data_IF_288809489848
#
_entry.id   IF_288809489848
#
_cell.length_a   1.000
_cell.length_b   1.000
_cell.length_c   1.000
_cell.angle_alpha   90.00
_cell.angle_beta   90.00
_cell.angle_gamma   90.00
#
_symmetry.space_group_name_H-M   'P 1'
#
loop_
_entity.id
_entity.type
_entity.pdbx_description
1 polymer ?
#
# COMPACT_ATOMS: atom_id res chain seq x y z
N UNK A 1 38.54 16.14 -10.20
CA UNK A 1 38.91 15.15 -10.85
C UNK A 1 38.73 14.21 -9.63
N UNK A 2 37.60 13.35 -9.28
CA UNK A 2 38.17 12.57 -7.91
C UNK A 2 39.29 11.82 -8.03
N UNK A 3 39.77 11.19 -7.06
CA UNK A 3 40.70 9.78 -7.47
C UNK A 3 39.98 8.53 -7.72
N UNK A 4 40.20 8.40 -8.37
CA UNK A 4 40.14 6.60 -9.47
C UNK A 4 39.47 5.91 -8.88
N UNK A 5 40.20 6.18 -7.36
CA UNK A 5 39.46 4.55 -6.06
C UNK A 5 37.68 5.04 -5.67
N UNK A 6 37.57 6.75 -5.73
CA UNK A 6 36.27 7.28 -5.45
C UNK A 6 34.73 7.02 -6.61
N UNK A 7 35.58 7.03 -7.68
CA UNK A 7 34.67 7.18 -8.80
C UNK A 7 34.28 5.56 -8.83
N UNK A 8 34.79 4.54 -8.59
CA UNK A 8 35.49 3.06 -8.70
C UNK A 8 33.26 2.90 -7.28
N UNK A 9 34.04 3.43 -6.09
CA UNK A 9 33.29 3.51 -5.23
C UNK A 9 31.83 4.37 -5.37
N UNK A 10 31.80 4.77 -6.08
CA UNK A 10 30.30 5.49 -6.35
C UNK A 10 29.17 4.90 -6.98
N UNK A 11 30.21 3.77 -8.09
CA UNK A 11 29.56 2.95 -8.85
C UNK A 11 29.05 2.16 -8.88
N UNK A 12 29.62 1.26 -7.08
CA UNK A 12 29.62 0.65 -6.94
C UNK A 12 28.39 0.74 -5.93
N UNK A 13 28.31 1.52 -5.49
CA UNK A 13 27.19 1.95 -4.28
C UNK A 13 25.73 2.39 -5.11
N UNK A 14 26.09 3.04 -6.39
CA UNK A 14 24.54 3.25 -7.07
C UNK A 14 24.49 1.79 -7.87
N UNK A 15 24.96 0.41 -7.84
CA UNK A 15 24.83 -0.46 -8.55
C UNK A 15 23.91 -0.93 -7.44
N UNK A 16 24.62 -1.26 -6.10
CA UNK A 16 24.22 -1.81 -4.75
C UNK A 16 22.86 -0.89 -4.67
N UNK A 17 22.59 0.23 -4.58
CA UNK A 17 21.30 1.03 -4.41
C UNK A 17 20.15 0.57 -5.46
N UNK A 18 20.75 0.32 -6.60
CA UNK A 18 19.41 -0.43 -7.69
C UNK A 18 18.94 -1.92 -7.23
N UNK A 19 19.91 -2.45 -7.31
CA UNK A 19 19.98 -3.90 -6.68
C UNK A 19 19.14 -4.09 -5.35
N UNK A 20 19.38 -3.05 -4.80
CA UNK A 20 18.78 -3.50 -3.36
C UNK A 20 17.31 -2.99 -3.43
N UNK A 21 16.84 -1.86 -4.31
CA UNK A 21 15.16 -1.53 -4.53
C UNK A 21 14.67 -2.50 -5.67
N UNK A 22 15.19 -2.97 -6.26
CA UNK A 22 14.58 -3.99 -7.13
C UNK A 22 13.96 -5.17 -6.26
N UNK A 23 15.15 -5.72 -5.44
CA UNK A 23 15.11 -7.29 -4.61
C UNK A 23 13.97 -6.46 -3.49
N UNK A 24 13.76 -5.63 -2.76
CA UNK A 24 12.86 -5.08 -2.09
C UNK A 24 11.16 -5.10 -3.04
N UNK A 25 11.75 -4.57 -4.28
CA UNK A 25 10.02 -4.26 -4.88
C UNK A 25 9.76 -5.57 -5.09
N UNK A 26 10.67 -7.10 -5.41
CA UNK A 26 10.22 -8.14 -5.69
C UNK A 26 9.73 -8.48 -4.27
N UNK A 27 10.28 -8.69 -3.48
CA UNK A 27 9.58 -8.78 -1.85
C UNK A 27 8.31 -7.93 -1.43
N UNK A 28 8.01 -6.84 -1.87
CA UNK A 28 7.03 -6.11 -1.89
C UNK A 28 5.83 -6.86 -2.31
N UNK A 29 6.52 -7.58 -3.84
CA UNK A 29 4.90 -7.69 -4.76
C UNK A 29 4.90 -9.09 -4.00
N UNK A 30 5.65 -10.26 -3.48
CA UNK A 30 5.41 -11.07 -3.05
C UNK A 30 4.49 -11.14 -2.17
N UNK A 31 4.56 -10.59 -0.70
CA UNK A 31 4.12 -9.87 0.50
C UNK A 31 2.07 -9.48 -0.28
N UNK A 32 2.30 -8.29 -1.62
CA UNK A 32 0.95 -8.21 -1.99
C UNK A 32 0.22 -9.48 -3.01
N UNK A 33 0.94 -10.27 -2.84
CA UNK A 33 0.39 -11.92 -3.79
C UNK A 33 -0.20 -12.37 -2.67
N UNK A 34 0.43 -12.34 -1.31
CA UNK A 34 0.39 -13.07 -0.44
C UNK A 34 -1.32 -12.95 0.47
N UNK A 35 -0.79 -11.58 0.60
CA UNK A 35 -2.46 -10.64 1.00
C UNK A 35 -3.36 -11.21 0.17
N UNK A 36 -3.23 -10.84 -1.28
CA UNK A 36 -4.30 -10.86 -2.19
C UNK A 36 -5.01 -12.36 -2.36
N UNK A 37 -3.92 -13.74 -2.19
CA UNK A 37 -4.53 -14.94 -1.89
C UNK A 37 -5.11 -15.21 -0.39
N UNK A 38 -4.70 -14.51 0.60
CA UNK A 38 -5.40 -15.00 1.81
C UNK A 38 -6.68 -14.34 1.90
N UNK A 39 -6.76 -13.08 0.93
CA UNK A 39 -8.21 -12.20 0.83
C UNK A 39 -9.09 -12.99 0.19
N UNK A 40 -8.79 -14.21 -0.63
CA UNK A 40 -9.38 -14.70 -1.84
C UNK A 40 -9.94 -15.87 -0.97
N UNK A 41 -9.51 -16.51 0.18
CA UNK A 41 -9.22 -17.31 0.79
C UNK A 41 -10.81 -17.46 1.77
N UNK A 42 -10.78 -16.34 2.86
CA UNK A 42 -11.28 -15.54 3.67
C UNK A 42 -13.10 -15.21 2.77
N UNK A 43 -12.51 -14.78 1.71
CA UNK A 43 -14.13 -14.52 0.91
C UNK A 43 -14.75 -15.48 0.16
N UNK A 44 -13.95 -16.71 0.08
CA UNK A 44 -14.95 -18.19 -0.32
C UNK A 44 -14.91 -18.63 1.33
N UNK A 45 -14.58 -18.39 2.27
CA UNK A 45 -15.21 -19.04 3.98
C UNK A 45 -16.32 -17.82 4.22
N UNK A 46 -16.35 -17.02 3.98
CA UNK A 46 -17.61 -15.90 4.26
C UNK A 46 -18.85 -16.36 3.62
N UNK A 47 -20.08 -16.65 4.12
CA UNK A 47 -21.49 -16.71 3.82
C UNK A 47 -22.11 -15.69 3.01
N UNK A 48 -23.25 -16.02 2.13
CA UNK A 48 -23.16 -15.56 1.09
C UNK A 48 -23.43 -13.84 1.23
N UNK A 49 -24.31 -13.80 2.39
CA UNK A 49 -25.35 -12.41 3.11
C UNK A 49 -23.81 -11.16 3.09
N UNK A 50 -22.58 -11.88 3.79
CA UNK A 50 -21.45 -11.19 3.87
C UNK A 50 -20.61 -11.03 2.98
N UNK A 51 -20.50 -11.85 1.84
CA UNK A 51 -19.85 -11.22 0.69
C UNK A 51 -20.23 -10.38 -0.11
N UNK A 52 -21.22 -10.01 -0.14
CA UNK A 52 -21.90 -8.48 -0.92
C UNK A 52 -21.14 -7.21 -0.35
N UNK A 53 -20.72 -6.42 -1.47
CA UNK A 53 -19.73 -5.30 -1.90
C UNK A 53 -18.33 -5.67 -1.26
N UNK A 54 -17.84 -6.71 -1.00
CA UNK A 54 -16.48 -7.43 -0.80
C UNK A 54 -15.50 -7.75 -2.61
N UNK A 55 -17.05 -7.90 -3.16
CA UNK A 55 -16.10 -8.56 -4.33
C UNK A 55 -15.38 -7.12 -4.79
N UNK A 56 -15.92 -6.12 -4.89
CA UNK A 56 -15.16 -4.97 -4.91
C UNK A 56 -13.87 -4.67 -5.04
N UNK A 57 -13.37 -4.56 -3.78
CA UNK A 57 -12.39 -4.55 -2.59
C UNK A 57 -11.14 -5.90 -3.17
N UNK A 58 -11.46 -6.80 -3.35
CA UNK A 58 -11.08 -8.15 -4.39
C UNK A 58 -10.71 -7.70 -5.35
N UNK A 59 -11.19 -7.24 -6.46
CA UNK A 59 -11.30 -6.85 -8.06
C UNK A 59 -9.76 -5.76 -7.39
N UNK A 60 -10.23 -4.64 -7.06
CA UNK A 60 -9.34 -3.55 -6.55
C UNK A 60 -7.75 -4.37 -6.48
N UNK A 61 -7.75 -5.39 -5.26
CA UNK A 61 -6.61 -5.66 -4.83
C UNK A 61 -5.83 -6.63 -5.85
N UNK A 62 -6.65 -7.16 -6.73
CA UNK A 62 -6.18 -7.89 -7.61
C UNK A 62 -5.18 -7.03 -8.90
N UNK A 63 -6.09 -6.05 -9.12
CA UNK A 63 -5.59 -5.09 -10.50
C UNK A 63 -4.49 -4.46 -9.26
N UNK A 64 -4.33 -4.20 -7.93
CA UNK A 64 -2.75 -3.70 -7.43
C UNK A 64 -1.85 -5.06 -7.52
N UNK A 65 -2.07 -5.90 -6.46
CA UNK A 65 -0.64 -7.47 -7.43
C UNK A 65 -0.53 -7.43 -8.65
N UNK A 66 -1.39 -7.32 -9.54
CA UNK A 66 -0.76 -7.23 -10.71
C UNK A 66 0.24 -6.21 -11.21
N UNK A 67 0.18 -5.09 -11.24
CA UNK A 67 0.58 -3.95 -11.18
C UNK A 67 2.23 -4.01 -10.71
N UNK A 68 1.91 -4.57 -8.87
CA UNK A 68 3.31 -4.62 -8.36
C UNK A 68 4.25 -5.67 -9.05
N UNK A 69 3.44 -6.87 -9.34
CA UNK A 69 4.27 -8.17 -10.20
C UNK A 69 4.82 -7.14 -11.44
N UNK A 70 4.07 -6.66 -12.50
CA UNK A 70 4.47 -6.01 -13.09
C UNK A 70 5.72 -5.02 -13.33
N UNK A 71 5.61 -4.33 -12.23
CA UNK A 71 6.72 -3.51 -11.70
C UNK A 71 7.72 -4.30 -11.35
N UNK A 72 7.81 -4.87 -10.26
CA UNK A 72 8.24 -5.76 -10.04
C UNK A 72 9.55 -6.50 -10.56
N UNK A 73 8.88 -7.26 -11.91
CA UNK A 73 9.23 -8.30 -13.16
C UNK A 73 10.25 -7.35 -13.54
N UNK A 74 9.53 -6.21 -14.16
CA UNK A 74 9.98 -5.52 -15.25
C UNK A 74 11.67 -4.15 -14.60
N UNK A 75 11.46 -4.15 -13.51
CA UNK A 75 12.53 -2.83 -12.38
C UNK A 75 13.79 -4.77 -12.43
N UNK A 76 13.35 -5.69 -12.09
CA UNK A 76 14.81 -6.71 -11.94
C UNK A 76 15.27 -7.50 -13.13
N UNK A 77 14.59 -7.21 -14.80
CA UNK A 77 15.19 -7.58 -15.66
C UNK A 77 16.22 -6.19 -15.87
N UNK A 78 15.53 -4.79 -15.77
CA UNK A 78 16.25 -3.79 -15.99
C UNK A 78 17.25 -3.79 -15.51
N UNK A 79 17.59 -3.89 -14.11
CA UNK A 79 18.84 -3.76 -13.34
C UNK A 79 19.48 -4.70 -13.75
N UNK A 80 19.76 -6.22 -13.43
CA UNK A 80 19.87 -7.36 -13.64
C UNK A 80 21.09 -6.38 -15.52
N UNK A 81 20.06 -6.21 -16.42
CA UNK A 81 20.74 -6.06 -17.79
C UNK A 81 21.24 -4.69 -17.99
N UNK A 82 21.63 -3.69 -16.42
CA UNK A 82 22.08 -2.52 -16.27
C UNK A 82 23.57 -3.37 -15.72
N UNK A 83 23.54 -4.44 -14.90
CA UNK A 83 24.19 -5.13 -14.19
C UNK A 83 25.22 -6.01 -15.04
N UNK A 84 24.78 -6.08 -16.00
CA UNK A 84 25.33 -7.16 -16.95
C UNK A 84 26.07 -6.38 -18.10
N UNK A 85 25.72 -5.11 -18.44
CA UNK A 85 26.41 -4.18 -19.34
C UNK A 85 27.21 -3.35 -18.93
N UNK A 86 27.44 -2.84 -16.86
CA UNK A 86 28.41 -2.23 -16.40
C UNK A 86 29.74 -3.18 -15.85
N UNK A 87 29.26 -4.67 -16.37
CA UNK A 87 30.72 -5.40 -15.75
C UNK A 87 31.61 -5.46 -17.20
N UNK A 88 30.77 -5.42 -18.01
CA UNK A 88 31.96 -5.37 -19.44
C UNK A 88 32.82 -4.23 -19.31
N UNK A 89 34.06 -4.43 -19.75
CA UNK A 89 35.45 -3.46 -19.82
C UNK A 89 35.08 -2.17 -20.49
N UNK A 90 34.37 -2.22 -21.31
CA UNK A 90 34.01 -1.55 -22.51
C UNK A 90 33.00 -0.11 -21.84
N UNK A 91 32.46 -0.68 -21.22
CA UNK A 91 31.05 0.08 -20.48
C UNK A 91 31.27 1.24 -19.91
N UNK A 92 30.80 2.29 -20.69
CA UNK A 92 30.69 3.80 -20.34
C UNK A 92 29.43 3.67 -19.37
N UNK A 93 29.69 3.92 -17.67
CA UNK A 93 28.64 3.85 -17.24
C UNK A 93 27.42 4.60 -17.27
N UNK A 94 28.13 5.96 -17.81
CA UNK A 94 26.74 6.71 -17.92
C UNK A 94 26.14 6.48 -19.43
N UNK A 95 26.75 6.07 -20.06
CA UNK A 95 26.04 5.34 -21.66
C UNK A 95 25.25 4.51 -21.15
N UNK A 96 25.35 3.47 -20.67
CA UNK A 96 24.62 2.26 -19.99
C UNK A 96 23.42 2.57 -19.47
N UNK A 97 23.38 3.81 -18.37
CA UNK A 97 22.36 4.14 -17.68
C UNK A 97 21.65 5.08 -18.34
N UNK A 98 22.07 6.11 -19.72
CA UNK A 98 20.50 6.65 -20.96
C UNK A 98 20.00 5.83 -21.19
N UNK A 99 20.66 4.67 -21.66
CA UNK A 99 20.36 3.70 -22.89
C UNK A 99 18.75 3.21 -22.03
N UNK A 100 19.49 2.57 -20.80
CA UNK A 100 18.13 2.13 -19.79
C UNK A 100 17.01 2.80 -19.04
N UNK A 101 17.97 4.03 -18.51
CA UNK A 101 16.26 5.10 -18.20
C UNK A 101 15.49 5.59 -19.10
N UNK A 102 15.64 5.05 -20.60
CA UNK A 102 14.46 5.20 -20.98
C UNK A 102 13.83 4.31 -22.13
N UNK A 103 13.99 2.71 -21.49
CA UNK A 103 14.16 1.88 -22.05
C UNK A 103 12.29 1.29 -21.66
N UNK A 104 11.70 0.00 -22.47
CA UNK A 104 10.69 -0.43 -22.45
C UNK A 104 10.32 -0.85 -21.07
N UNK A 105 11.06 -1.55 -20.55
CA UNK A 105 11.28 -2.28 -19.26
C UNK A 105 10.93 -0.97 -18.21
N UNK A 106 11.94 0.30 -18.06
CA UNK A 106 11.77 1.36 -17.03
C UNK A 106 10.50 1.70 -16.87
N UNK A 107 10.16 2.41 -18.36
CA UNK A 107 8.71 2.71 -18.61
C UNK A 107 7.39 1.93 -17.48
N UNK A 108 7.23 0.51 -18.31
CA UNK A 108 6.50 -0.58 -17.36
C UNK A 108 6.60 -0.65 -15.90
N UNK A 109 8.08 -0.37 -15.30
CA UNK A 109 8.44 -0.41 -13.72
C UNK A 109 7.49 1.19 -13.36
N UNK A 110 7.87 1.98 -14.02
CA UNK A 110 7.16 3.41 -13.56
C UNK A 110 5.67 3.42 -13.67
N UNK A 111 5.48 2.97 -15.12
CA UNK A 111 3.56 2.92 -15.14
C UNK A 111 2.81 1.96 -14.07
N UNK A 112 3.52 0.72 -13.74
CA UNK A 112 3.41 0.21 -12.36
C UNK A 112 2.99 0.57 -11.48
N UNK A 113 4.10 1.05 -11.00
CA UNK A 113 3.76 1.74 -9.78
C UNK A 113 2.57 2.95 -9.69
N UNK A 114 3.18 3.96 -10.62
CA UNK A 114 2.29 4.73 -10.81
C UNK A 114 0.92 4.66 -10.28
N UNK A 115 -0.07 3.95 -11.31
CA UNK A 115 -0.94 3.43 -11.62
C UNK A 115 -1.43 2.91 -10.16
N UNK A 116 -0.68 1.86 -9.68
CA UNK A 116 -0.83 1.21 -8.21
C UNK A 116 -0.93 2.59 -7.23
N UNK A 117 -0.32 3.56 -7.34
CA UNK A 117 -0.03 4.97 -6.15
C UNK A 117 -1.70 5.32 -6.41
N UNK A 118 -1.70 5.80 -7.83
CA UNK A 118 -3.07 6.28 -8.32
C UNK A 118 -4.12 5.71 -8.08
N UNK A 119 -4.47 3.74 -8.04
CA UNK A 119 -5.96 3.36 -7.53
C UNK A 119 -5.89 3.32 -5.54
N UNK A 120 -4.55 3.74 -5.41
CA UNK A 120 -4.16 3.60 -4.14
C UNK A 120 -5.02 5.30 -3.35
N UNK A 121 -4.53 6.25 -4.25
CA UNK A 121 -5.04 7.24 -3.73
C UNK A 121 -6.54 7.31 -3.59
N UNK A 122 -7.13 6.68 -4.89
CA UNK A 122 -8.92 7.10 -5.63
C UNK A 122 -9.37 5.75 -4.44
N UNK A 123 -8.65 5.22 -3.83
CA UNK A 123 -9.56 3.94 -2.82
C UNK A 123 -9.83 5.06 -1.50
N UNK A 124 -8.39 6.02 -1.18
CA UNK A 124 -8.35 6.79 0.10
C UNK A 124 -9.60 7.97 -0.07
N UNK A 125 -9.83 8.16 -1.39
CA UNK A 125 -10.32 9.59 -1.44
C UNK A 125 -12.25 9.13 -1.11
N UNK A 126 -12.33 7.86 -2.29
CA UNK A 126 -13.12 6.88 -2.16
C UNK A 126 -14.01 6.67 -0.70
N UNK A 127 -13.47 6.50 0.57
CA UNK A 127 -13.37 6.16 1.69
C UNK A 127 -13.90 7.35 2.87
N UNK A 128 -13.19 8.32 2.00
CA UNK A 128 -13.30 9.42 2.35
C UNK A 128 -14.95 10.19 2.02
N UNK A 129 -15.09 10.01 1.01
CA UNK A 129 -16.18 10.44 0.24
C UNK A 129 -17.36 9.84 1.08
N UNK A 130 -17.68 8.42 1.16
CA UNK A 130 -18.68 7.54 1.73
C UNK A 130 -18.71 8.24 3.09
N UNK A 131 -17.94 8.32 3.89
CA UNK A 131 -17.70 8.62 5.23
C UNK A 131 -18.23 9.63 5.63
N UNK A 132 -18.04 10.88 4.68
CA UNK A 132 -18.81 12.26 4.66
C UNK A 132 -19.90 12.27 3.70
N UNK A 133 -20.43 11.68 3.49
CA UNK A 133 -21.65 11.47 2.72
C UNK A 133 -22.81 13.37 2.89
N UNK A 134 -22.88 13.59 4.17
CA UNK A 134 -23.57 14.03 4.20
C UNK A 134 -23.31 15.90 3.98
N UNK A 135 -22.21 15.28 4.01
CA UNK A 135 -20.87 17.20 3.67
C UNK A 135 -20.25 16.92 2.76
N UNK A 136 -20.66 16.19 1.31
CA UNK A 136 -19.38 16.56 0.38
C UNK A 136 -18.89 17.22 -0.04
N UNK A 137 -18.75 18.81 0.41
CA UNK A 137 -17.71 19.83 0.17
C UNK A 137 -16.51 19.45 0.89
N UNK A 138 -16.39 18.99 2.10
CA UNK A 138 -15.27 18.26 2.49
C UNK A 138 -14.33 17.29 1.74
N UNK A 139 -15.11 16.78 0.86
CA UNK A 139 -14.36 15.78 -0.02
C UNK A 139 -13.84 16.50 -1.33
N UNK A 140 -13.87 18.02 -1.36
CA UNK A 140 -13.40 18.35 -2.26
C UNK A 140 -12.18 18.56 -2.50
N UNK A 141 -11.63 19.18 -1.02
CA UNK A 141 -10.48 19.40 -0.52
C UNK A 141 -9.17 18.26 -0.93
N UNK A 142 -9.62 16.79 -0.39
CA UNK A 142 -8.69 15.74 -0.79
C UNK A 142 -8.76 15.61 -2.46
N UNK A 143 -9.86 15.74 -3.49
CA UNK A 143 -10.02 15.71 -4.77
C UNK A 143 -9.06 16.93 -5.20
N UNK A 144 -8.66 17.76 -4.84
CA UNK A 144 -7.76 19.03 -5.33
C UNK A 144 -6.60 18.62 -5.33
N UNK A 145 -5.89 18.19 -4.04
CA UNK A 145 -4.96 18.03 -3.49
C UNK A 145 -4.15 16.49 -4.12
N UNK A 146 -5.24 15.73 -4.48
CA UNK A 146 -5.10 14.16 -5.62
C UNK A 146 -4.83 14.72 -6.83
N UNK A 147 -5.61 16.06 -7.52
CA UNK A 147 -5.00 16.29 -8.85
C UNK A 147 -4.31 17.13 -9.37
N UNK A 148 -3.57 17.55 -8.15
CA UNK A 148 -2.31 18.36 -8.09
C UNK A 148 -1.13 16.86 -7.91
N UNK A 149 -1.19 16.05 -7.19
CA UNK A 149 -0.71 14.83 -7.07
C UNK A 149 -0.56 14.53 -8.26
N UNK A 150 -1.57 14.15 -9.02
CA UNK A 150 -1.94 13.33 -10.39
C UNK A 150 -1.42 13.65 -11.55
N UNK A 151 -1.28 15.12 -11.88
CA UNK A 151 -0.56 16.17 -12.86
C UNK A 151 0.98 15.93 -12.46
N UNK A 152 1.32 16.23 -11.48
CA UNK A 152 2.85 16.17 -10.95
C UNK A 152 3.52 14.95 -11.43
N UNK A 153 2.81 13.49 -11.09
CA UNK A 153 2.97 11.96 -11.47
C UNK A 153 3.51 11.81 -12.52
N UNK A 154 2.43 12.54 -14.09
CA UNK A 154 2.64 12.30 -15.04
C UNK A 154 3.51 12.72 -15.73
N UNK A 155 4.56 13.74 -15.26
CA UNK A 155 5.77 14.32 -15.59
C UNK A 155 6.93 12.97 -16.39
N UNK A 156 6.95 11.78 -15.62
CA UNK A 156 7.49 11.02 -16.48
C UNK A 156 7.12 10.30 -18.06
N UNK A 157 6.19 10.89 -18.28
CA UNK A 157 5.31 10.11 -19.32
C UNK A 157 5.57 11.42 -20.58
N UNK A 158 5.32 12.59 -20.19
CA UNK A 158 5.65 13.49 -21.19
C UNK A 158 6.59 14.18 -21.63
N UNK A 159 6.98 14.03 -22.75
CA UNK A 159 8.52 14.81 -23.42
C UNK A 159 8.16 15.66 -23.74
N UNK A 160 8.35 16.59 -22.07
CA UNK A 160 8.01 18.20 -22.59
C UNK A 160 9.63 18.45 -22.77
N UNK A 161 10.05 19.57 -24.00
CA UNK A 161 11.67 20.26 -23.81
C UNK A 161 11.95 20.76 -22.25
N UNK A 162 12.84 20.44 -21.38
CA UNK A 162 12.98 20.99 -20.07
C UNK A 162 12.77 20.54 -18.71
N UNK A 163 11.78 19.95 -19.35
CA UNK A 163 11.68 18.71 -18.06
C UNK A 163 12.25 17.35 -17.56
N UNK A 164 13.44 17.72 -17.16
CA UNK A 164 14.51 16.96 -16.76
C UNK A 164 13.50 15.67 -15.69
N UNK A 165 13.26 14.34 -16.43
CA UNK A 165 12.77 13.52 -15.20
C UNK A 165 12.91 13.52 -13.96
N UNK A 166 14.48 13.53 -13.93
CA UNK A 166 15.19 13.92 -12.44
C UNK A 166 15.22 15.27 -11.92
N UNK A 167 14.11 15.89 -11.98
CA UNK A 167 14.20 17.35 -11.37
C UNK A 167 14.12 17.02 -10.40
N UNK A 168 15.22 17.13 -9.21
CA UNK A 168 14.97 16.91 -7.86
C UNK A 168 14.05 17.38 -7.03
N UNK A 169 13.97 19.42 -7.15
CA UNK A 169 12.77 19.62 -6.89
C UNK A 169 11.87 19.51 -6.93
N UNK A 170 11.05 18.66 -8.59
CA UNK A 170 9.69 18.57 -8.63
C UNK A 170 9.50 17.09 -8.19
N UNK A 171 10.73 15.88 -8.03
CA UNK A 171 10.54 14.50 -6.94
C UNK A 171 9.74 15.28 -5.09
N UNK A 172 10.81 16.30 -4.59
CA UNK A 172 10.35 16.53 -3.85
C UNK A 172 8.76 17.34 -3.15
N UNK A 173 8.29 18.31 -3.95
CA UNK A 173 7.05 18.87 -4.53
C UNK A 173 6.14 17.33 -4.46
N UNK A 174 6.57 16.57 -5.38
CA UNK A 174 5.04 15.35 -5.23
C UNK A 174 4.91 14.58 -4.27
N UNK A 175 6.65 14.16 -3.57
CA UNK A 175 6.60 13.06 -2.33
C UNK A 175 5.84 14.20 -1.18
N UNK A 176 6.05 15.44 -0.91
CA UNK A 176 4.75 16.31 -0.17
C UNK A 176 3.65 16.19 -0.22
N UNK A 177 3.32 16.62 -1.50
CA UNK A 177 1.89 16.54 -1.95
C UNK A 177 1.21 15.24 -1.64
N UNK A 178 2.15 13.95 -2.17
CA UNK A 178 1.23 12.62 -1.64
C UNK A 178 1.04 12.74 -0.44
N UNK A 179 2.15 12.82 0.45
CA UNK A 179 2.16 12.77 2.06
C UNK A 179 1.15 13.29 2.54
N UNK A 180 0.35 15.11 2.11
CA UNK A 180 -0.31 16.05 2.58
C UNK A 180 -1.87 14.95 2.23
N UNK A 181 -1.77 14.50 1.54
CA UNK A 181 -2.54 13.96 1.00
C UNK A 181 -3.65 12.81 1.84
N UNK A 182 -2.41 12.14 2.19
CA UNK A 182 -2.51 11.10 2.99
C UNK A 182 -2.70 11.45 4.53
N UNK A 183 -2.04 12.42 4.77
CA UNK A 183 -2.50 13.08 6.26
C UNK A 183 -3.85 13.74 6.43
N UNK A 184 -4.26 14.04 5.37
CA UNK A 184 -5.47 15.24 4.80
C UNK A 184 -6.67 14.14 4.99
N UNK A 185 -6.44 13.26 4.19
CA UNK A 185 -7.32 12.07 4.65
C UNK A 185 -8.03 11.57 5.80
N UNK A 186 -6.21 11.16 5.89
CA UNK A 186 -6.72 10.25 7.30
C UNK A 186 -7.55 11.21 9.14
N UNK A 187 -6.53 12.39 8.49
CA UNK A 187 -7.25 13.05 9.63
C UNK A 187 -8.90 13.70 9.58
N UNK A 188 -9.53 13.72 7.84
CA UNK A 188 -10.67 13.85 8.11
C UNK A 188 -11.40 12.39 8.28
N UNK A 189 -10.98 11.85 8.09
CA UNK A 189 -11.99 10.30 8.36
C UNK A 189 -12.06 10.19 9.98
N UNK A 190 -10.17 10.35 10.43
CA UNK A 190 -10.21 9.89 12.17
C UNK A 190 -11.98 11.52 12.73
N UNK A 191 -11.59 12.23 12.36
CA UNK A 191 -12.05 13.31 13.21
C UNK A 191 -13.73 12.85 13.08
N UNK A 192 -14.36 12.24 11.63
CA UNK A 192 -15.55 12.29 11.50
C UNK A 192 -16.03 11.11 12.22
N UNK A 193 -15.14 9.75 12.21
CA UNK A 193 -15.30 8.53 12.98
C UNK A 193 -15.66 9.30 14.35
N UNK A 194 -14.53 9.87 14.78
CA UNK A 194 -14.54 9.99 16.22
C UNK A 194 -15.46 11.39 17.25
N UNK A 195 -16.20 11.84 15.88
CA UNK A 195 -17.39 12.92 16.24
C UNK A 195 -18.81 11.85 15.92
N UNK A 196 -18.96 10.77 15.07
CA UNK A 196 -19.86 10.07 15.12
C UNK A 196 -19.77 8.70 16.51
N UNK A 197 -19.12 8.67 16.59
CA UNK A 197 -19.10 7.73 18.37
C UNK A 197 -19.41 9.16 19.31
N UNK A 198 -18.79 9.97 19.60
CA UNK A 198 -19.44 11.01 20.49
C UNK A 198 -20.77 11.37 20.42
N UNK A 199 -21.70 11.16 19.49
CA UNK A 199 -22.96 11.88 19.36
C UNK A 199 -23.75 10.64 19.14
N UNK A 200 -23.46 9.17 19.03
CA UNK A 200 -24.13 7.94 19.24
C UNK A 200 -24.21 7.59 20.74
N UNK A 201 -22.70 8.02 21.62
CA UNK A 201 -22.45 7.78 22.83
C UNK A 201 -23.47 8.12 23.52
N UNK A 202 -23.30 9.98 23.51
CA UNK A 202 -24.49 10.91 23.62
C UNK A 202 -25.83 10.47 23.75
N UNK A 203 -26.52 10.05 22.80
CA UNK A 203 -27.72 9.91 22.32
C UNK A 203 -28.63 8.73 22.66
N UNK A 204 -27.87 7.64 22.32
CA UNK A 204 -28.03 6.63 22.83
C UNK A 204 -27.70 5.92 24.06
N UNK A 205 -26.93 6.13 24.91
CA UNK A 205 -26.35 5.95 26.38
C UNK A 205 -25.80 4.26 26.30
N UNK A 206 -25.79 3.83 24.82
CA UNK A 206 -25.20 2.42 24.55
C UNK A 206 -23.38 2.49 25.03
N UNK A 207 -23.02 1.59 26.01
CA UNK A 207 -21.76 1.63 26.04
C UNK A 207 -21.00 0.83 24.48
N UNK A 208 -21.01 1.61 23.52
CA UNK A 208 -20.23 1.37 21.98
C UNK A 208 -18.74 0.63 22.49
N UNK A 209 -18.97 -0.35 22.29
CA UNK A 209 -17.45 -1.06 22.19
C UNK A 209 -16.06 0.15 21.24
N UNK A 210 -15.32 0.91 22.33
CA UNK A 210 -14.77 1.63 22.16
C UNK A 210 -13.26 1.11 21.40
N UNK A 211 -12.84 -0.58 20.89
CA UNK A 211 -12.41 -1.01 20.81
C UNK A 211 -12.21 -0.84 19.33
N UNK A 212 -13.10 -0.80 18.55
CA UNK A 212 -13.57 -0.94 16.90
C UNK A 212 -13.24 0.37 16.88
N UNK A 213 -13.82 1.25 17.05
CA UNK A 213 -13.77 2.91 16.38
C UNK A 213 -12.06 3.14 16.98
N UNK A 214 -11.63 2.88 18.33
CA UNK A 214 -10.11 3.36 17.97
C UNK A 214 -9.21 2.67 17.48
N UNK A 215 -9.24 1.20 17.24
CA UNK A 215 -8.42 0.51 16.47
C UNK A 215 -8.19 0.75 14.93
N UNK A 216 -9.97 1.04 14.56
CA UNK A 216 -9.63 1.44 12.55
C UNK A 216 -8.85 3.44 13.29
N UNK A 217 -9.44 3.83 13.80
CA UNK A 217 -8.61 4.95 13.77
C UNK A 217 -7.11 5.23 13.82
N UNK A 218 -6.56 3.99 15.10
CA UNK A 218 -5.16 3.74 15.11
C UNK A 218 -4.30 3.10 13.81
N UNK A 219 -5.30 2.23 13.44
CA UNK A 219 -4.54 2.11 11.89
C UNK A 219 -4.17 3.14 11.29
N UNK A 220 -5.48 4.32 10.71
CA UNK A 220 -5.40 4.96 9.81
C UNK A 220 -3.60 5.94 10.15
N UNK A 221 -4.30 6.38 11.16
CA UNK A 221 -2.67 7.37 11.70
C UNK A 221 -1.43 6.47 12.02
N UNK A 222 -1.13 5.28 11.93
CA UNK A 222 0.09 4.59 11.58
C UNK A 222 0.08 4.33 10.24
N UNK A 223 -0.47 4.15 9.42
CA UNK A 223 -0.58 3.84 7.91
C UNK A 223 0.39 5.33 7.51
N UNK A 224 -0.51 6.74 7.80
CA UNK A 224 0.12 7.53 6.95
C UNK A 224 0.97 8.61 7.99
N UNK A 225 1.19 7.85 9.12
CA UNK A 225 2.66 8.34 9.87
C UNK A 225 3.91 7.29 9.49
N UNK A 226 3.75 6.44 8.90
CA UNK A 226 4.95 5.46 7.95
C UNK A 226 5.31 6.16 6.83
N UNK A 227 4.11 6.67 6.13
CA UNK A 227 4.19 7.47 4.80
C UNK A 227 4.96 8.67 5.44
N UNK A 228 4.70 9.20 6.50
CA UNK A 228 5.31 10.58 6.48
C UNK A 228 6.75 10.55 7.23
N UNK A 229 7.18 9.24 7.89
CA UNK A 229 8.50 9.26 8.39
C UNK A 229 9.46 9.03 7.20
N UNK A 230 9.07 8.32 6.59
CA UNK A 230 9.81 7.69 5.24
C UNK A 230 9.62 8.91 4.06
N UNK A 231 9.04 9.59 3.67
CA UNK A 231 8.86 10.43 2.75
C UNK A 231 9.38 11.97 3.59
N UNK A 232 9.33 12.12 4.36
CA UNK A 232 10.39 13.71 5.07
C UNK A 232 12.07 13.24 4.61
N UNK A 233 12.88 12.41 4.91
CA UNK A 233 14.16 12.41 4.77
C UNK A 233 14.45 12.03 3.24
N UNK A 234 12.87 11.31 2.65
CA UNK A 234 13.16 10.98 1.08
C UNK A 234 13.32 12.13 0.43
N UNK A 235 12.25 13.34 1.12
CA UNK A 235 12.38 14.65 0.08
C UNK A 235 12.97 15.49 0.32
N UNK A 236 13.72 15.26 1.77
CA UNK A 236 14.69 16.60 1.92
C UNK A 236 16.27 16.15 1.60
N UNK A 237 16.44 14.76 1.33
CA UNK A 237 17.44 14.54 0.63
C UNK A 237 18.04 14.68 -0.61
N UNK A 238 16.75 14.87 -1.52
CA UNK A 238 16.65 15.19 -2.83
C UNK A 238 17.09 16.39 -2.77
N UNK A 239 17.23 17.36 -2.35
CA UNK A 239 17.67 18.82 -2.52
C UNK A 239 18.84 19.31 -2.03
N UNK A 240 19.76 18.50 -0.85
CA UNK A 240 20.54 18.28 -0.09
C UNK A 240 21.70 18.06 -0.97
N UNK A 241 22.61 18.43 -1.24
CA UNK A 241 23.86 18.09 -2.55
C UNK A 241 24.99 17.24 -1.20
N UNK A 242 25.87 16.31 -1.19
CA UNK A 242 26.87 15.61 -0.57
C UNK A 242 26.79 14.09 -0.92
N UNK A 243 27.71 13.53 -0.83
CA UNK A 243 28.02 12.30 -0.46
C UNK A 243 26.86 11.22 0.96
N UNK A 244 26.98 12.17 2.16
CA UNK A 244 25.87 11.50 2.98
C UNK A 244 24.68 11.67 2.41
N UNK A 245 24.12 12.61 1.96
CA UNK A 245 22.81 12.78 1.58
C UNK A 245 22.77 12.57 0.58
N UNK A 246 23.31 11.67 -0.39
CA UNK A 246 23.10 10.75 -1.28
C UNK A 246 22.91 9.40 -1.00
N UNK A 247 23.67 8.48 0.05
CA UNK A 247 23.27 7.29 1.39
C UNK A 247 21.89 7.81 1.66
N UNK A 248 21.82 8.60 2.24
CA UNK A 248 20.23 8.54 3.00
C UNK A 248 18.88 8.37 2.09
N UNK A 249 19.16 9.02 1.07
CA UNK A 249 18.53 9.48 -0.09
C UNK A 249 18.06 8.20 -0.48
N UNK A 250 18.98 7.05 -1.03
CA UNK A 250 18.84 5.79 -1.66
C UNK A 250 18.18 5.27 -0.88
N UNK A 251 18.43 4.54 0.69
CA UNK A 251 17.77 3.86 1.45
C UNK A 251 16.24 4.56 1.45
N UNK A 252 16.32 5.68 1.84
CA UNK A 252 14.78 6.06 1.89
C UNK A 252 13.80 5.94 0.83
N UNK A 253 14.17 6.16 -0.45
CA UNK A 253 14.06 5.74 -1.63
C UNK A 253 13.37 4.41 -1.62
N UNK A 254 13.75 3.25 -1.41
CA UNK A 254 13.40 1.75 -0.77
C UNK A 254 12.53 2.15 -0.45
N UNK A 255 12.68 2.80 1.17
CA UNK A 255 11.52 2.51 1.81
C UNK A 255 10.16 3.34 1.21
N UNK A 256 10.67 5.14 0.28
CA UNK A 256 9.27 5.42 -0.16
C UNK A 256 8.41 4.88 -1.08
N UNK A 257 8.94 3.91 -2.16
CA UNK A 257 8.37 2.85 -2.71
C UNK A 257 7.98 1.73 -1.74
N UNK A 258 8.37 1.35 -1.20
CA UNK A 258 7.96 0.14 -0.55
C UNK A 258 6.24 0.82 0.39
N UNK A 259 6.76 1.92 0.97
CA UNK A 259 5.33 2.39 1.48
C UNK A 259 3.97 2.82 0.73
N UNK A 260 4.23 3.11 -0.33
CA UNK A 260 3.30 3.52 -1.29
C UNK A 260 2.41 2.33 -1.99
N UNK A 261 3.34 1.07 -2.19
CA UNK A 261 3.09 0.23 -3.06
C UNK A 261 2.16 -0.91 -1.75
N UNK A 262 2.36 -0.57 -0.26
CA UNK A 262 1.94 -1.55 0.55
C UNK A 262 0.94 -1.22 1.80
N UNK A 263 0.51 0.17 1.64
CA UNK A 263 -0.20 0.66 2.43
C UNK A 263 -1.70 0.68 1.71
N UNK A 264 -1.82 0.91 0.40
CA UNK A 264 -3.11 0.61 -0.23
C UNK A 264 -3.61 -0.88 0.16
N UNK A 265 -2.51 -1.82 -0.05
CA UNK A 265 -3.00 -3.17 -0.46
C UNK A 265 -3.55 -3.47 1.28
N UNK A 266 -2.64 -3.28 2.47
CA UNK A 266 -2.72 -3.12 3.92
C UNK A 266 -3.61 -3.19 4.05
N UNK A 267 -4.43 -1.76 4.05
CA UNK A 267 -5.97 -1.25 4.12
C UNK A 267 -6.87 -1.92 3.37
N UNK A 268 -6.67 -2.72 1.88
CA UNK A 268 -7.11 -3.02 1.68
C UNK A 268 -7.67 -4.45 2.40
N UNK A 269 -6.62 -5.39 2.54
CA UNK A 269 -6.31 -6.64 3.18
C UNK A 269 -7.40 -6.60 4.91
N UNK A 270 -7.05 -5.78 5.39
CA UNK A 270 -7.67 -5.17 7.33
C UNK A 270 -8.87 -5.17 6.62
N UNK A 271 -9.77 -4.81 5.94
CA UNK A 271 -10.57 -4.34 5.71
C UNK A 271 -11.37 -5.90 5.17
N UNK A 272 -10.87 -6.77 4.61
CA UNK A 272 -11.16 -7.74 4.57
C UNK A 272 -11.23 -8.80 5.27
N UNK A 273 -9.66 -8.98 6.02
CA UNK A 273 -9.86 -9.61 7.41
C UNK A 273 -10.12 -9.18 8.60
N UNK A 274 -10.61 -8.21 8.92
CA UNK A 274 -10.84 -7.12 10.35
C UNK A 274 -12.54 -7.27 10.24
N UNK A 275 -13.24 -7.83 9.98
CA UNK A 275 -14.94 -8.47 10.22
C UNK A 275 -15.15 -10.21 10.32
N UNK A 276 -14.17 -10.84 10.12
CA UNK A 276 -14.19 -12.50 10.28
C UNK A 276 -13.66 -12.25 11.68
N UNK A 277 -12.40 -11.71 12.07
CA UNK A 277 -11.81 -11.33 13.57
C UNK A 277 -13.34 -10.89 15.01
N UNK A 278 -14.06 -10.09 14.67
CA UNK A 278 -15.15 -9.68 14.99
C UNK A 278 -16.61 -10.89 15.60
N UNK A 279 -15.95 -12.20 14.75
CA UNK A 279 -16.70 -12.99 15.24
C UNK A 279 -16.27 -14.33 16.15
N UNK A 280 -15.37 -14.03 16.93
CA UNK A 280 -15.51 -14.94 17.89
C UNK A 280 -15.54 -14.27 19.34
N UNK A 281 -16.59 -14.14 20.13
CA UNK A 281 -16.69 -14.36 21.71
C UNK A 281 -16.45 -16.01 21.98
N UNK A 282 -15.27 -16.18 22.02
CA UNK A 282 -14.83 -17.17 22.69
C UNK A 282 -15.69 -17.38 23.70
N UNK A 283 -16.71 -18.30 24.13
CA UNK A 283 -17.64 -18.63 25.02
C UNK A 283 -16.88 -19.36 26.09
N UNK A 284 -15.81 -18.60 26.61
CA UNK A 284 -15.43 -19.53 28.17
C UNK A 284 -16.57 -19.66 29.23
N UNK A 285 -17.10 -20.35 28.83
CA UNK A 285 -18.06 -21.24 30.03
C UNK A 285 -18.99 -22.48 29.29
N UNK A 286 -18.20 -23.66 28.96
CA UNK A 286 -18.47 -24.46 29.64
C UNK A 286 -17.85 -25.94 29.25
N UNK A 287 -17.32 -26.77 30.28
CA UNK A 287 -16.29 -27.72 30.15
C UNK A 287 -18.00 -28.49 30.47
N UNK A 288 -18.19 -29.64 29.47
CA UNK A 288 -18.84 -30.99 29.88
C UNK A 288 -19.05 -31.83 28.43
N UNK A 289 -18.63 -32.58 27.69
CA UNK A 289 -18.67 -33.94 27.06
C UNK A 289 -19.59 -34.47 27.39
N UNK A 290 -20.95 -34.61 27.39
CA UNK A 290 -21.71 -35.98 27.85
C UNK A 290 -22.05 -36.24 26.58
N UNK A 291 -21.85 -37.66 26.07
CA UNK A 291 -21.92 -38.43 25.64
C UNK A 291 -23.42 -38.96 25.23
N UNK A 292 -23.69 -38.39 23.40
CA UNK A 292 -24.59 -38.68 22.99
C UNK A 292 -25.17 -40.38 23.22
N UNK A 293 -25.44 -41.22 23.95
CA UNK A 293 -26.07 -42.03 23.95
C UNK A 293 -27.98 -42.23 23.16
N UNK A 294 -27.56 -42.84 21.98
CA UNK A 294 -28.87 -43.66 21.25
C UNK A 294 -29.50 -44.11 22.09
N UNK A 295 -30.86 -44.26 22.61
CA UNK A 295 -31.99 -45.13 23.28
C UNK A 295 -32.86 -45.57 22.33
N UNK A 296 -32.52 -46.84 22.23
CA UNK A 296 -33.62 -47.73 20.68
C UNK A 296 -34.89 -47.82 21.80
N UNK A 297 -35.63 -47.26 21.32
CA UNK A 297 -37.32 -47.83 22.41
C UNK A 297 -37.86 -48.83 21.66
N UNK A 298 -38.02 -49.97 22.00
CA UNK A 298 -38.41 -51.52 21.82
C UNK A 298 -40.01 -51.03 21.90
N UNK A 299 -40.25 -52.00 20.74
CA UNK A 299 -42.01 -51.87 20.37
C UNK A 299 -42.20 -53.19 21.82
N UNK A 300 -43.34 -52.65 22.03
CA UNK A 300 -44.12 -53.36 22.93
C UNK A 300 -45.64 -53.17 22.17
N UNK A 301 -46.12 -53.90 21.70
CA UNK A 301 -47.26 -54.06 21.25
C UNK A 301 -48.17 -55.45 21.75
N UNK A 302 -48.58 -55.27 22.70
CA UNK A 302 -48.89 -56.64 23.12
C UNK A 302 -50.61 -56.48 22.93
N UNK A 303 -51.41 -58.04 22.05
CA UNK A 303 -52.12 -57.95 21.55
C UNK A 303 -52.37 -59.18 22.30
N UNK A 304 -54.12 -58.94 22.70
CA UNK A 304 -54.70 -60.43 23.45
C UNK A 304 -56.13 -59.44 23.86
N UNK A 305 -57.38 -59.83 23.65
CA UNK A 305 -57.60 -61.66 23.84
C UNK A 305 -57.81 -62.20 22.66
#
# INVERSE_FOLDING_TARGET
MAEPTQDLVDRWYLAGGLYSNSTVGIAVAAIELFMWIYSVQLYLELPRVERRGRERYLVVSFVMVSLACMSAVSGAINVYNVLLETHLPSGNVDEVWEKYDNSLLDHMEIMGLMVQRWVGDLLLIYRCYIIWQDRLAVAILPVLVFLASFGISLRPFIPLHGWKYRSHHLRTVDAFVYMSLHILVTALISIRLMRARRRLTRTLGLAIDDRVYTSVVAMLVESAAAIAVVTIPYATTNIVAGWTAYQVYTVFAVGYNTVISLAPQLIIFRVASGRSWVRRPESFSDPVSHDLRFHESQVSEKFEP
#
